data_IF_342534122886
#
_entry.id   IF_342534122886
#
_cell.length_a   1.000
_cell.length_b   1.000
_cell.length_c   1.000
_cell.angle_alpha   90.00
_cell.angle_beta   90.00
_cell.angle_gamma   90.00
#
_symmetry.space_group_name_H-M   'P 1'
#
loop_
_entity.id
_entity.type
_entity.pdbx_description
1 polymer ?
#
# COMPACT_ATOMS: atom_id res chain seq x y z
N UNK A 1 4.09 -6.01 26.31
CA UNK A 1 2.97 -5.60 25.10
C UNK A 1 3.27 -4.11 24.55
N UNK A 2 3.05 -4.00 23.70
CA UNK A 2 2.87 -2.35 22.88
C UNK A 2 1.91 -1.92 22.27
N UNK A 3 1.22 -1.50 22.51
CA UNK A 3 0.10 -0.77 21.77
C UNK A 3 0.33 -0.17 20.77
N UNK A 4 0.53 -0.75 18.99
CA UNK A 4 1.28 0.19 18.34
C UNK A 4 -0.06 0.88 16.97
N UNK A 5 -1.53 0.98 17.49
CA UNK A 5 -2.55 1.21 17.25
C UNK A 5 -2.00 2.72 16.57
N UNK A 6 -1.69 3.74 17.00
CA UNK A 6 -1.19 4.80 16.89
C UNK A 6 -0.67 5.28 15.47
N UNK A 7 0.16 4.02 15.36
CA UNK A 7 0.96 3.90 13.84
C UNK A 7 0.90 3.01 12.92
N UNK A 8 0.51 2.23 13.26
CA UNK A 8 0.33 0.78 12.23
C UNK A 8 -1.39 0.84 11.99
N UNK A 9 -1.87 1.25 12.74
CA UNK A 9 -3.69 1.15 12.52
C UNK A 9 -4.14 -0.38 13.21
N UNK A 10 -3.28 -1.21 13.83
CA UNK A 10 -3.45 -2.58 14.09
C UNK A 10 -4.05 -2.39 15.67
N UNK A 11 -5.35 -2.44 15.79
CA UNK A 11 -6.12 -2.82 17.46
C UNK A 11 -5.43 -3.66 18.34
N UNK A 12 -4.92 -4.46 17.87
CA UNK A 12 -4.16 -5.45 18.83
C UNK A 12 -2.71 -5.14 19.41
N UNK A 13 -2.82 -5.41 20.60
CA UNK A 13 -1.14 -5.22 20.75
C UNK A 13 -0.33 -6.03 20.67
N UNK A 14 1.12 -5.52 19.89
CA UNK A 14 2.23 -6.74 19.55
C UNK A 14 2.92 -6.75 21.12
N UNK A 15 3.16 -8.21 20.91
CA UNK A 15 4.10 -8.60 21.83
C UNK A 15 5.70 -8.38 21.32
N UNK A 16 6.22 -7.66 22.19
CA UNK A 16 8.00 -7.43 21.47
C UNK A 16 8.83 -8.47 22.54
N UNK A 17 9.57 -9.19 22.60
CA UNK A 17 10.91 -9.92 23.49
C UNK A 17 12.30 -9.49 22.81
N UNK A 18 13.33 -9.99 23.81
CA UNK A 18 14.48 -9.20 23.76
C UNK A 18 15.20 -9.55 22.52
N UNK A 19 15.89 -8.66 21.68
CA UNK A 19 16.56 -8.51 19.84
C UNK A 19 15.40 -8.33 19.25
N UNK A 20 13.84 -7.80 19.74
CA UNK A 20 12.54 -7.26 18.18
C UNK A 20 13.39 -5.65 18.53
N UNK A 21 12.84 -5.15 17.64
CA UNK A 21 12.65 -3.16 17.17
C UNK A 21 11.47 -2.78 17.77
N UNK A 22 11.18 -2.00 18.54
CA UNK A 22 10.57 -1.35 19.62
C UNK A 22 10.04 0.19 18.54
N UNK A 23 9.10 0.19 17.71
CA UNK A 23 9.37 1.65 16.91
C UNK A 23 8.79 2.79 18.37
N UNK A 24 9.55 3.88 17.95
CA UNK A 24 8.61 5.34 18.78
C UNK A 24 7.75 5.52 18.32
N UNK A 25 6.53 5.84 19.33
CA UNK A 25 5.78 6.47 19.62
C UNK A 25 4.73 4.99 19.63
N UNK A 26 5.03 3.76 19.64
CA UNK A 26 4.32 3.04 21.01
C UNK A 26 4.10 3.23 22.46
N UNK A 27 2.79 3.31 22.57
CA UNK A 27 2.64 2.81 24.20
C UNK A 27 3.08 1.62 25.14
N UNK A 28 3.62 1.70 25.98
CA UNK A 28 3.59 -0.01 27.05
C UNK A 28 2.66 -0.07 28.04
N UNK A 29 2.15 -1.22 27.14
CA UNK A 29 0.54 -1.60 28.03
C UNK A 29 0.74 -2.33 29.16
N UNK A 30 1.90 -3.12 29.46
CA UNK A 30 2.43 -4.48 30.56
C UNK A 30 3.89 -4.36 30.05
N UNK A 31 4.40 -5.22 31.52
CA UNK A 31 5.70 -5.30 31.38
C UNK A 31 6.96 -4.39 31.58
N UNK A 32 7.77 -4.40 32.10
CA UNK A 32 9.14 -3.12 32.20
C UNK A 32 9.89 -3.46 30.29
N UNK A 33 10.30 -2.61 29.84
CA UNK A 33 11.22 -2.70 28.85
C UNK A 33 12.29 -1.91 28.97
N UNK A 34 13.44 -2.70 28.63
CA UNK A 34 14.95 -1.83 28.51
C UNK A 34 14.95 -1.56 27.10
N UNK A 35 14.94 -0.45 26.86
CA UNK A 35 15.50 -0.46 25.07
C UNK A 35 16.59 0.19 24.99
N UNK A 36 17.60 -0.17 23.91
CA UNK A 36 18.50 0.56 23.28
C UNK A 36 18.08 1.42 22.08
N UNK A 37 18.12 2.82 22.30
CA UNK A 37 18.36 3.61 21.04
C UNK A 37 19.15 3.72 19.78
N UNK A 38 18.77 3.23 18.96
CA UNK A 38 19.44 2.91 17.81
C UNK A 38 19.46 4.12 16.76
N UNK A 39 18.39 5.02 17.02
CA UNK A 39 18.16 5.98 15.96
C UNK A 39 18.12 7.42 16.85
N UNK A 40 18.28 8.34 16.55
CA UNK A 40 18.02 9.64 16.50
C UNK A 40 16.35 10.04 16.78
N UNK A 41 15.72 11.21 17.19
CA UNK A 41 14.63 11.32 17.13
C UNK A 41 14.05 11.89 15.75
N UNK A 42 15.00 12.55 15.24
CA UNK A 42 14.66 13.11 13.70
C UNK A 42 14.51 11.88 12.54
N UNK A 43 15.17 10.54 12.87
CA UNK A 43 14.85 9.50 12.44
C UNK A 43 13.89 8.53 12.96
N UNK A 44 13.30 9.08 13.66
CA UNK A 44 12.40 8.28 14.65
C UNK A 44 11.40 8.20 13.49
N UNK A 45 10.41 6.93 13.70
CA UNK A 45 8.81 6.56 13.03
C UNK A 45 7.82 7.51 13.33
N UNK A 46 7.66 8.50 14.08
CA UNK A 46 6.91 9.31 14.03
C UNK A 46 7.36 10.38 13.51
N UNK A 47 8.47 11.15 13.75
CA UNK A 47 9.28 12.21 12.61
C UNK A 47 8.66 12.14 11.46
N UNK A 48 9.39 10.87 10.94
CA UNK A 48 8.76 10.86 9.73
C UNK A 48 8.00 10.43 9.01
N UNK A 49 6.77 10.04 10.01
CA UNK A 49 5.28 10.26 9.27
C UNK A 49 4.80 11.39 9.75
N UNK A 50 5.52 12.26 10.44
CA UNK A 50 5.06 13.75 10.90
C UNK A 50 5.34 14.71 9.55
N UNK A 51 6.96 14.44 9.21
CA UNK A 51 7.25 15.14 7.88
C UNK A 51 6.70 14.59 6.42
N UNK A 52 6.24 13.67 6.48
CA UNK A 52 5.62 12.97 5.32
C UNK A 52 4.00 13.33 5.32
N UNK A 53 3.38 13.72 6.17
CA UNK A 53 1.95 13.96 6.35
C UNK A 53 2.11 15.94 6.06
N UNK A 54 3.18 16.35 6.66
CA UNK A 54 3.23 17.96 6.52
C UNK A 54 3.38 18.26 4.86
N UNK A 55 4.59 17.43 4.38
CA UNK A 55 4.97 17.75 2.98
C UNK A 55 4.55 16.92 2.01
N UNK A 56 2.92 16.16 2.72
CA UNK A 56 1.91 15.46 1.46
C UNK A 56 1.33 16.88 1.00
N UNK A 57 0.54 18.14 1.91
CA UNK A 57 0.53 18.78 1.53
C UNK A 57 1.13 19.84 0.46
N UNK A 58 2.59 19.65 0.14
CA UNK A 58 2.99 20.11 -0.98
C UNK A 58 2.81 19.58 -2.47
N UNK A 59 2.21 18.51 -2.75
CA UNK A 59 2.07 17.62 -3.61
C UNK A 59 0.37 18.08 -4.11
N UNK A 60 0.13 18.82 -4.59
CA UNK A 60 -1.22 19.52 -4.66
C UNK A 60 -2.12 18.30 -5.76
N UNK A 61 -3.25 18.23 -5.86
CA UNK A 61 -4.17 17.22 -6.09
C UNK A 61 -4.45 18.04 -7.83
N UNK A 62 -4.53 17.22 -8.07
CA UNK A 62 -5.58 17.53 -9.83
C UNK A 62 -6.69 18.51 -9.43
N UNK A 63 -7.60 18.41 -9.06
CA UNK A 63 -9.12 18.99 -8.57
C UNK A 63 -8.54 20.24 -7.43
N UNK A 64 -7.44 19.82 -6.48
CA UNK A 64 -6.83 21.52 -5.97
C UNK A 64 -6.36 22.81 -6.66
N UNK A 65 -5.07 22.06 -7.74
CA UNK A 65 -4.76 23.05 -8.65
C UNK A 65 -5.83 23.40 -9.73
N UNK A 66 -7.23 22.59 -10.15
CA UNK A 66 -8.19 23.10 -10.58
C UNK A 66 -8.76 24.32 -10.33
N UNK A 67 -8.76 24.25 -8.76
CA UNK A 67 -9.85 25.70 -7.93
C UNK A 67 -9.05 26.49 -8.05
N UNK A 68 -7.90 26.28 -7.84
CA UNK A 68 -6.46 27.48 -8.15
C UNK A 68 -6.85 28.25 -9.18
N UNK A 69 -6.35 27.69 -10.45
CA UNK A 69 -6.62 27.96 -11.89
C UNK A 69 -8.18 28.54 -12.09
N UNK A 70 -8.87 28.19 -11.57
CA UNK A 70 -10.12 28.29 -11.74
C UNK A 70 -10.36 29.99 -11.23
N UNK A 71 -9.91 29.81 -9.68
CA UNK A 71 -10.32 31.28 -9.63
C UNK A 71 -9.74 32.81 -10.06
N UNK A 72 -8.16 32.19 -10.82
CA UNK A 72 -7.09 32.85 -11.59
C UNK A 72 -8.35 34.03 -12.73
N UNK A 73 -8.93 32.79 -13.63
CA UNK A 73 -10.09 33.31 -14.45
C UNK A 73 -11.17 33.73 -13.77
N UNK A 74 -11.64 33.36 -13.23
CA UNK A 74 -13.40 33.48 -12.57
C UNK A 74 -13.33 35.11 -12.16
N UNK A 75 -12.01 35.78 -11.42
CA UNK A 75 -12.32 36.53 -10.14
C UNK A 75 -12.38 37.68 -11.04
N UNK A 76 -11.74 37.59 -12.52
CA UNK A 76 -11.67 39.09 -13.28
C UNK A 76 -13.41 39.09 -14.23
N UNK A 77 -13.36 37.69 -14.30
CA UNK A 77 -14.69 38.02 -14.93
C UNK A 77 -15.89 38.48 -14.04
N UNK A 78 -15.96 38.20 -12.96
CA UNK A 78 -16.98 38.57 -11.81
C UNK A 78 -16.43 39.76 -11.12
N UNK A 79 -15.36 40.40 -11.49
CA UNK A 79 -15.47 41.71 -11.19
C UNK A 79 -15.77 42.61 -12.30
N UNK A 80 -15.55 42.17 -13.77
CA UNK A 80 -16.38 43.01 -14.46
C UNK A 80 -17.44 42.98 -14.85
N UNK A 81 -18.22 41.78 -14.70
CA UNK A 81 -19.68 41.18 -14.42
C UNK A 81 -20.37 42.67 -13.12
N UNK A 82 -19.69 42.38 -12.30
CA UNK A 82 -20.15 43.58 -11.22
C UNK A 82 -20.08 44.66 -11.94
N UNK A 83 -19.37 45.61 -12.43
CA UNK A 83 -18.69 46.52 -12.83
C UNK A 83 -19.51 46.82 -13.87
N UNK A 84 -20.66 45.94 -14.95
CA UNK A 84 -21.51 45.99 -15.91
C UNK A 84 -22.72 46.37 -15.06
N UNK A 85 -22.73 45.56 -14.24
CA UNK A 85 -24.09 45.63 -13.44
C UNK A 85 -24.26 47.32 -12.67
N UNK A 86 -23.36 47.23 -12.29
CA UNK A 86 -23.03 48.83 -11.08
C UNK A 86 -23.54 49.83 -12.10
N UNK A 87 -22.41 50.09 -13.59
CA UNK A 87 -22.92 51.27 -14.30
C UNK A 87 -23.80 51.15 -15.14
N UNK A 88 -23.99 49.77 -16.23
CA UNK A 88 -25.43 49.81 -17.35
C UNK A 88 -26.39 50.16 -16.87
N UNK A 89 -26.86 49.42 -16.48
CA UNK A 89 -28.47 49.76 -16.00
C UNK A 89 -28.67 50.92 -15.43
N UNK A 90 -27.81 51.54 -14.62
CA UNK A 90 -28.04 53.20 -14.40
C UNK A 90 -28.27 54.16 -15.31
N UNK A 91 -27.18 53.73 -16.23
CA UNK A 91 -27.14 54.73 -17.52
C UNK A 91 -28.07 54.68 -18.62
N UNK A 92 -28.82 53.43 -18.70
CA UNK A 92 -29.46 52.54 -19.85
C UNK A 92 -31.29 53.05 -19.19
N UNK A 93 -31.11 52.19 -18.19
CA UNK A 93 -32.60 52.11 -17.22
C UNK A 93 -33.37 52.99 -16.73
N UNK A 94 -32.50 54.12 -15.96
CA UNK A 94 -32.61 55.35 -14.91
C UNK A 94 -32.55 54.52 -13.60
N UNK A 95 -32.68 55.44 -12.41
CA UNK A 95 -32.78 54.89 -11.59
C UNK A 95 -31.41 55.30 -10.27
N UNK A 96 -31.67 55.20 -9.09
CA UNK A 96 -30.47 55.09 -8.42
C UNK A 96 -28.99 54.82 -8.39
N UNK A 97 -27.96 55.51 -8.53
CA UNK A 97 -26.78 54.97 -8.57
C UNK A 97 -26.21 54.30 -7.46
N UNK A 98 -27.26 54.61 -6.78
CA UNK A 98 -26.51 53.79 -4.93
C UNK A 98 -27.42 52.91 -4.61
N UNK A 99 -28.57 52.00 -5.35
CA UNK A 99 -29.15 50.88 -5.24
C UNK A 99 -28.33 49.74 -6.30
N UNK A 100 -27.81 50.36 -7.95
CA UNK A 100 -26.81 49.88 -8.83
C UNK A 100 -25.68 49.36 -8.28
N UNK A 101 -24.88 50.47 -7.17
CA UNK A 101 -24.01 49.98 -7.03
C UNK A 101 -23.91 48.81 -5.50
N UNK A 102 -24.93 49.49 -4.66
CA UNK A 102 -25.45 48.29 -3.86
C UNK A 102 -25.34 47.13 -4.21
N UNK A 103 -26.46 46.31 -5.58
CA UNK A 103 -26.21 45.50 -6.32
C UNK A 103 -24.81 44.86 -6.74
N UNK A 104 -24.16 45.78 -7.21
CA UNK A 104 -22.78 44.80 -7.77
C UNK A 104 -21.80 44.64 -6.70
N UNK A 105 -21.74 45.60 -5.43
CA UNK A 105 -21.07 44.91 -4.43
C UNK A 105 -21.88 43.80 -3.64
N UNK A 106 -23.21 43.27 -3.92
CA UNK A 106 -23.95 41.62 -3.46
C UNK A 106 -23.30 41.22 -4.05
N UNK A 107 -23.48 41.50 -5.29
CA UNK A 107 -22.75 40.24 -6.93
C UNK A 107 -21.53 40.29 -5.96
N UNK A 108 -20.28 41.08 -6.11
CA UNK A 108 -19.12 40.31 -5.63
C UNK A 108 -18.90 39.99 -4.48
N UNK A 109 -19.52 40.13 -3.19
CA UNK A 109 -19.31 39.36 -2.14
C UNK A 109 -19.90 37.70 -2.35
N UNK A 110 -21.52 37.84 -3.04
CA UNK A 110 -21.97 36.20 -3.23
C UNK A 110 -20.63 35.75 -4.48
N UNK A 111 -19.74 36.16 -5.10
CA UNK A 111 -19.46 35.50 -6.16
C UNK A 111 -17.73 35.35 -5.65
N UNK A 112 -17.53 35.12 -4.80
CA UNK A 112 -16.49 34.76 -3.55
C UNK A 112 -16.24 32.93 -3.92
N UNK A 113 -15.25 32.53 -4.58
CA UNK A 113 -15.60 30.91 -4.27
C UNK A 113 -15.01 30.02 -2.63
N UNK A 114 -15.23 31.42 -1.97
CA UNK A 114 -14.55 30.85 -0.44
C UNK A 114 -15.01 29.37 0.04
N UNK A 115 -15.67 28.96 -0.03
CA UNK A 115 -15.90 27.77 0.36
C UNK A 115 -15.23 26.39 -0.09
N UNK A 116 -15.18 26.75 -1.54
CA UNK A 116 -14.39 25.66 -2.30
C UNK A 116 -12.86 25.50 -1.86
N UNK A 117 -12.37 27.21 -1.65
CA UNK A 117 -10.80 27.33 -1.63
C UNK A 117 -10.45 27.03 -0.43
N UNK A 118 -11.56 26.66 0.89
CA UNK A 118 -10.93 26.57 2.21
C UNK A 118 -11.36 24.43 2.13
N UNK A 119 -12.60 23.89 1.50
CA UNK A 119 -12.88 22.95 1.90
C UNK A 119 -12.86 21.98 0.88
N UNK A 120 -12.14 22.15 -0.22
CA UNK A 120 -11.65 20.86 -0.91
C UNK A 120 -9.87 20.76 -0.46
N UNK A 121 -8.82 21.74 -0.22
CA UNK A 121 -7.85 21.57 0.52
C UNK A 121 -7.99 20.69 2.03
N UNK A 122 -8.94 20.85 2.71
CA UNK A 122 -9.21 20.59 4.19
C UNK A 122 -9.43 19.34 4.21
N UNK A 123 -10.57 19.14 2.80
CA UNK A 123 -10.87 17.79 3.39
C UNK A 123 -9.54 16.04 2.04
N UNK A 124 -8.96 16.88 1.30
CA UNK A 124 -7.95 16.18 1.41
C UNK A 124 -6.98 15.78 1.89
N UNK A 125 -6.37 17.13 2.78
CA UNK A 125 -5.79 16.65 4.45
C UNK A 125 -6.22 16.09 5.09
N UNK A 126 -7.67 16.28 5.44
CA UNK A 126 -8.38 15.32 6.11
C UNK A 126 -8.48 13.56 5.84
N UNK A 127 -8.39 13.76 4.48
CA UNK A 127 -8.72 12.55 3.85
C UNK A 127 -6.88 11.70 3.84
N UNK A 128 -5.82 11.96 4.11
CA UNK A 128 -4.53 11.60 4.22
C UNK A 128 -4.19 11.63 5.40
N UNK A 129 -4.67 12.23 6.53
CA UNK A 129 -4.85 11.57 7.93
C UNK A 129 -6.01 11.03 7.97
N UNK A 130 -6.38 10.37 7.68
CA UNK A 130 -7.99 9.76 8.16
C UNK A 130 -6.35 8.14 7.29
N UNK A 131 -5.99 8.24 5.95
CA UNK A 131 -5.22 6.97 5.58
C UNK A 131 -4.54 6.48 6.73
N UNK A 132 -3.91 7.99 7.25
CA UNK A 132 -2.88 7.69 7.99
C UNK A 132 -3.09 7.09 9.47
N UNK A 133 -4.27 7.38 10.10
CA UNK A 133 -4.89 6.40 11.13
C UNK A 133 -5.25 5.14 11.01
N UNK A 134 -5.24 4.66 9.76
CA UNK A 134 -5.86 3.27 9.39
C UNK A 134 -4.15 2.32 9.04
N UNK A 135 -2.96 3.50 8.95
CA UNK A 135 -1.54 2.38 8.90
C UNK A 135 -1.35 3.04 7.57
N UNK A 136 -2.16 3.61 6.68
CA UNK A 136 -1.45 4.31 5.24
C UNK A 136 -0.89 5.43 5.25
N UNK A 137 0.41 5.61 5.00
CA UNK A 137 0.67 7.02 4.94
C UNK A 137 0.78 7.43 3.09
N UNK A 138 0.03 8.44 2.63
CA UNK A 138 -0.08 8.75 1.46
C UNK A 138 1.29 10.32 1.26
N UNK A 139 1.54 10.07 0.57
CA UNK A 139 3.00 11.39 0.16
C UNK A 139 1.94 12.48 -0.26
N UNK A 140 1.13 12.40 -0.73
CA UNK A 140 0.11 13.58 -1.47
C UNK A 140 -1.12 13.76 -1.90
N UNK A 141 -1.70 14.76 -1.78
CA UNK A 141 -3.51 15.19 -2.26
C UNK A 141 -3.93 14.58 -3.58
N UNK A 142 -2.62 14.29 -4.36
CA UNK A 142 -2.63 13.87 -6.19
C UNK A 142 -2.06 12.26 -5.66
N UNK A 143 -1.78 11.71 -5.26
CA UNK A 143 -1.70 10.39 -4.68
C UNK A 143 -3.27 9.60 -4.10
N UNK A 144 -3.78 10.09 -3.58
CA UNK A 144 -5.15 10.29 -2.46
C UNK A 144 -6.31 10.40 -3.76
N UNK A 145 -5.83 11.73 -4.72
CA UNK A 145 -6.92 11.66 -5.74
C UNK A 145 -6.48 10.41 -6.96
N UNK A 146 -5.40 10.01 -7.52
CA UNK A 146 -5.05 8.91 -8.22
C UNK A 146 -5.54 7.92 -7.25
N UNK A 147 -5.33 7.43 -6.11
CA UNK A 147 -6.09 5.68 -6.06
C UNK A 147 -7.85 5.98 -6.30
N UNK A 148 -8.35 6.96 -5.82
CA UNK A 148 -9.53 6.50 -6.83
C UNK A 148 -10.27 6.63 -7.53
N UNK A 149 -8.78 6.54 -8.53
CA UNK A 149 -9.39 6.41 -9.90
C UNK A 149 -8.48 4.83 -10.32
N UNK A 150 -7.78 4.49 -9.40
CA UNK A 150 -7.01 2.83 -9.81
C UNK A 150 -8.51 1.97 -10.30
N UNK A 151 -7.76 1.39 -11.56
CA UNK A 151 -8.57 0.59 -12.09
C UNK A 151 -7.34 -1.05 -12.15
N UNK A 152 -6.49 -0.61 -11.96
CA UNK A 152 -5.70 -2.20 -12.64
C UNK A 152 -4.35 -1.90 -10.90
N UNK A 153 -4.32 -3.15 -10.58
CA UNK A 153 -3.76 -3.31 -9.67
C UNK A 153 -2.42 -4.20 -9.95
N UNK A 154 -1.01 -4.29 -9.80
CA UNK A 154 -0.03 -4.55 -10.42
C UNK A 154 0.54 -5.61 -8.62
N UNK A 155 0.50 -6.32 -8.30
CA UNK A 155 1.66 -6.89 -7.09
C UNK A 155 2.81 -7.69 -7.58
N UNK A 156 3.94 -7.54 -6.79
CA UNK A 156 5.04 -8.07 -6.69
C UNK A 156 4.30 -9.68 -6.10
N UNK A 157 5.21 -10.94 -6.03
CA UNK A 157 5.15 -12.01 -5.36
C UNK A 157 5.77 -11.70 -3.93
N UNK A 158 6.77 -11.91 -4.04
CA UNK A 158 7.49 -12.39 -2.91
C UNK A 158 7.44 -10.89 -1.73
N UNK A 159 7.32 -11.23 -0.51
CA UNK A 159 7.44 -9.89 0.70
C UNK A 159 6.08 -9.36 0.04
N UNK A 160 5.43 -9.30 -1.17
CA UNK A 160 4.23 -8.67 -0.79
C UNK A 160 2.71 -9.31 -1.25
N UNK A 161 2.29 -10.56 -1.79
CA UNK A 161 1.46 -11.09 -1.46
C UNK A 161 1.50 -12.50 -0.85
N UNK A 162 3.17 -12.69 -0.38
CA UNK A 162 3.51 -13.69 0.26
C UNK A 162 4.32 -12.92 1.29
N UNK A 163 4.19 -14.14 2.54
CA UNK A 163 5.39 -13.48 3.47
C UNK A 163 6.84 -13.18 3.13
N UNK A 164 7.56 -13.28 2.14
CA UNK A 164 8.75 -13.63 1.19
C UNK A 164 9.93 -14.49 2.33
N UNK A 165 9.17 -15.36 2.91
CA UNK A 165 9.74 -16.59 3.93
C UNK A 165 9.64 -17.88 3.23
N UNK A 166 10.60 -18.52 3.33
CA UNK A 166 10.68 -19.87 2.70
C UNK A 166 10.05 -20.60 4.05
N UNK A 167 8.37 -21.35 3.75
CA UNK A 167 8.56 -22.69 4.63
C UNK A 167 8.18 -23.99 4.32
N UNK A 168 7.97 -24.74 5.19
CA UNK A 168 7.93 -26.31 4.21
C UNK A 168 6.67 -26.46 4.43
N UNK A 169 5.87 -26.61 2.74
CA UNK A 169 4.88 -26.45 2.47
C UNK A 169 4.41 -28.06 2.20
N UNK A 170 5.02 -29.04 1.87
CA UNK A 170 4.86 -30.12 2.37
C UNK A 170 6.09 -31.20 2.08
N UNK A 171 5.74 -32.35 2.60
CA UNK A 171 6.87 -33.54 2.90
C UNK A 171 6.80 -34.39 2.50
N UNK A 172 7.13 -35.05 1.37
CA UNK A 172 6.78 -36.45 0.54
C UNK A 172 7.89 -37.61 0.56
N UNK A 173 7.34 -38.27 1.34
CA UNK A 173 8.62 -39.51 1.79
C UNK A 173 8.27 -40.52 0.88
N UNK A 174 9.69 -40.88 0.24
CA UNK A 174 10.26 -42.20 -0.56
C UNK A 174 9.30 -43.29 0.31
N UNK A 175 8.65 -44.64 -0.93
CA UNK A 175 8.74 -45.86 -0.09
C UNK A 175 9.39 -46.20 1.17
N UNK A 176 8.75 -46.52 1.92
CA UNK A 176 9.14 -47.18 3.51
C UNK A 176 9.45 -46.17 4.44
N UNK A 177 9.55 -45.00 4.20
CA UNK A 177 10.06 -44.15 4.89
C UNK A 177 8.64 -42.96 5.69
N UNK A 178 8.59 -42.26 6.76
CA UNK A 178 7.82 -41.54 7.17
C UNK A 178 7.71 -40.30 7.02
N UNK A 179 7.20 -39.22 6.93
CA UNK A 179 7.12 -37.28 6.88
C UNK A 179 8.25 -36.97 7.56
N UNK A 180 8.16 -37.63 9.07
CA UNK A 180 9.16 -37.55 10.21
C UNK A 180 10.19 -37.42 10.22
N UNK A 181 10.76 -38.32 9.34
CA UNK A 181 11.99 -39.42 9.18
C UNK A 181 12.68 -38.37 8.10
N UNK A 182 12.18 -37.72 7.25
CA UNK A 182 12.48 -37.28 6.11
C UNK A 182 12.92 -35.46 6.80
N UNK A 183 11.43 -35.04 7.57
CA UNK A 183 12.36 -34.14 8.38
C UNK A 183 13.07 -33.78 8.90
N UNK A 184 13.27 -35.38 9.77
CA UNK A 184 14.97 -35.29 10.68
C UNK A 184 15.68 -35.21 9.95
N UNK A 185 15.92 -36.32 9.06
CA UNK A 185 17.44 -36.18 8.14
C UNK A 185 17.66 -35.16 7.51
N UNK A 186 16.66 -34.06 7.23
CA UNK A 186 16.64 -32.84 6.54
C UNK A 186 17.82 -32.05 7.34
N UNK A 187 16.59 -31.95 9.16
CA UNK A 187 16.91 -31.22 9.81
C UNK A 187 18.14 -31.35 10.78
N UNK A 188 18.62 -32.20 10.33
CA UNK A 188 20.02 -32.74 10.80
C UNK A 188 21.22 -32.45 10.25
N UNK A 189 20.90 -32.60 8.77
CA UNK A 189 21.73 -31.90 7.60
C UNK A 189 21.88 -30.42 7.88
N UNK A 190 20.73 -29.70 7.65
CA UNK A 190 20.88 -28.59 7.71
C UNK A 190 21.03 -27.70 9.34
N UNK A 191 21.20 -28.31 9.96
CA UNK A 191 21.53 -28.10 12.17
C UNK A 191 23.01 -26.79 11.94
N UNK A 192 23.86 -26.88 11.03
CA UNK A 192 24.72 -25.76 10.76
C UNK A 192 24.55 -24.78 10.21
N UNK A 193 23.70 -25.09 9.18
CA UNK A 193 23.24 -24.19 7.97
C UNK A 193 22.98 -22.45 8.31
N UNK A 194 23.11 -21.45 7.76
CA UNK A 194 22.51 -20.45 7.95
C UNK A 194 20.78 -19.88 6.81
N UNK A 195 21.45 -20.73 5.73
CA UNK A 195 20.21 -20.89 4.68
C UNK A 195 18.61 -20.30 5.20
N UNK A 196 18.01 -19.54 4.76
CA UNK A 196 16.70 -19.41 5.03
C UNK A 196 16.08 -20.48 4.78
N UNK A 197 16.01 -21.81 3.97
CA UNK A 197 15.26 -22.73 3.61
C UNK A 197 15.90 -23.48 5.13
N UNK A 198 17.14 -23.94 5.51
CA UNK A 198 17.62 -24.42 6.83
C UNK A 198 16.89 -24.01 7.85
N UNK A 199 16.63 -22.85 8.08
CA UNK A 199 15.89 -22.21 9.31
C UNK A 199 14.31 -22.77 9.07
N UNK A 200 13.74 -22.92 8.16
CA UNK A 200 12.47 -22.94 7.74
C UNK A 200 12.37 -24.68 7.97
N UNK A 201 13.16 -25.64 7.83
CA UNK A 201 13.18 -27.22 8.47
C UNK A 201 13.36 -27.05 9.23
N UNK A 202 14.56 -26.22 10.06
CA UNK A 202 15.01 -26.02 11.35
C UNK A 202 13.68 -25.83 12.84
N UNK A 203 12.68 -24.86 12.40
CA UNK A 203 11.40 -24.19 12.80
C UNK A 203 10.27 -25.35 12.42
N UNK A 204 10.10 -25.92 12.01
CA UNK A 204 9.31 -26.94 11.56
C UNK A 204 9.10 -28.30 12.04
N UNK A 205 10.91 -28.46 11.84
CA UNK A 205 11.08 -30.01 12.91
C UNK A 205 11.10 -29.87 14.20
N UNK A 206 11.15 -28.19 15.07
CA UNK A 206 10.81 -27.92 16.12
C UNK A 206 11.18 -28.38 17.57
N UNK A 207 12.27 -29.98 16.91
CA UNK A 207 12.96 -30.45 18.23
C UNK A 207 14.75 -30.06 18.52
N UNK A 208 15.18 -30.24 19.37
CA UNK A 208 16.38 -29.75 20.21
C UNK A 208 17.20 -30.91 19.05
N UNK A 209 18.10 -30.66 18.43
CA UNK A 209 19.26 -31.72 17.56
C UNK A 209 20.68 -31.59 18.02
N UNK A 210 21.02 -32.96 18.86
CA UNK A 210 21.99 -32.74 19.29
C UNK A 210 23.63 -33.06 18.47
N UNK A 211 24.11 -31.77 18.12
CA UNK A 211 25.52 -31.57 17.71
C UNK A 211 26.71 -32.63 17.60
N UNK A 212 26.79 -33.25 18.59
CA UNK A 212 27.48 -33.80 19.14
C UNK A 212 27.57 -35.08 18.26
N UNK A 213 26.81 -35.62 17.84
CA UNK A 213 26.58 -36.92 16.94
C UNK A 213 26.63 -37.08 15.34
N UNK A 214 27.72 -35.64 15.23
CA UNK A 214 27.62 -34.97 13.91
C UNK A 214 29.42 -35.30 13.24
N UNK A 215 29.62 -35.55 12.14
CA UNK A 215 31.08 -35.48 11.86
C UNK A 215 31.09 -35.43 10.28
N UNK A 216 32.06 -34.88 9.73
CA UNK A 216 32.13 -34.81 8.21
C UNK A 216 31.14 -34.03 7.59
N UNK A 217 31.10 -32.74 8.39
CA UNK A 217 29.78 -31.62 7.58
C UNK A 217 30.48 -31.12 6.41
N UNK A 218 30.01 -31.23 5.37
CA UNK A 218 30.42 -30.73 3.76
C UNK A 218 29.33 -29.91 3.44
N UNK A 219 29.61 -28.32 3.16
CA UNK A 219 28.37 -27.32 2.67
C UNK A 219 29.18 -27.88 0.93
N UNK A 220 28.43 -28.16 -0.17
CA UNK A 220 28.70 -28.43 -1.74
C UNK A 220 27.77 -27.13 -1.96
N UNK A 221 29.02 -26.01 -2.36
CA UNK A 221 28.37 -24.90 -3.33
C UNK A 221 27.40 -25.21 -4.30
N UNK A 222 26.09 -24.96 -4.38
CA UNK A 222 24.91 -24.30 -5.21
C UNK A 222 24.49 -25.71 -5.52
N UNK A 223 24.61 -26.93 -4.64
CA UNK A 223 23.76 -28.27 -4.47
C UNK A 223 23.22 -28.76 -3.07
N UNK A 224 24.29 -28.14 -1.74
CA UNK A 224 23.67 -29.03 -0.78
C UNK A 224 24.41 -28.87 0.33
N UNK A 225 23.97 -29.65 1.35
CA UNK A 225 25.28 -30.52 2.60
C UNK A 225 25.44 -32.01 2.39
N UNK A 226 26.26 -32.67 2.99
CA UNK A 226 26.96 -33.79 3.31
C UNK A 226 27.39 -33.73 4.84
N UNK A 227 26.55 -34.63 5.15
CA UNK A 227 27.01 -34.92 7.08
C UNK A 227 26.89 -36.52 7.47
N UNK A 228 27.68 -36.63 8.25
CA UNK A 228 27.61 -37.99 8.89
C UNK A 228 27.19 -38.35 9.91
N UNK A 229 26.15 -38.09 9.85
CA UNK A 229 24.63 -38.74 11.52
C UNK A 229 25.01 -40.03 12.20
N UNK A 230 25.67 -40.36 13.22
CA UNK A 230 25.49 -41.39 13.63
C UNK A 230 25.92 -42.52 12.61
N UNK A 231 26.82 -42.34 12.42
CA UNK A 231 27.95 -43.46 11.19
C UNK A 231 26.68 -43.53 10.00
N UNK A 232 25.90 -42.46 9.52
CA UNK A 232 24.83 -42.70 8.37
C UNK A 232 25.54 -41.20 7.27
N UNK A 233 25.73 -41.67 6.29
CA UNK A 233 25.91 -40.25 5.17
C UNK A 233 24.25 -40.04 5.26
N UNK A 234 24.42 -38.48 5.16
CA UNK A 234 22.61 -37.66 5.22
C UNK A 234 23.08 -36.53 4.29
N UNK A 235 22.72 -36.63 2.92
CA UNK A 235 22.36 -35.90 2.46
C UNK A 235 21.44 -35.23 2.07
N UNK A 236 21.47 -33.77 1.80
CA UNK A 236 20.19 -32.54 1.74
C UNK A 236 20.65 -31.68 0.75
N UNK A 237 19.68 -31.06 -0.05
CA UNK A 237 19.84 -29.96 -1.21
C UNK A 237 19.36 -30.58 -2.30
N UNK A 238 19.41 -29.65 -3.50
CA UNK A 238 18.58 -29.53 -5.01
C UNK A 238 19.24 -31.37 -5.84
N UNK A 239 18.15 -31.20 -6.81
CA UNK A 239 18.55 -32.51 -7.89
C UNK A 239 19.61 -32.52 -8.10
N UNK A 240 20.85 -31.71 -8.49
CA UNK A 240 21.95 -31.98 -8.88
C UNK A 240 23.14 -32.06 -7.71
N UNK A 241 22.57 -32.38 -6.23
CA UNK A 241 23.08 -32.94 -5.20
C UNK A 241 23.07 -34.45 -5.48
N UNK A 242 21.59 -34.80 -5.73
CA UNK A 242 21.38 -36.59 -5.91
C UNK A 242 22.02 -36.71 -6.76
N UNK A 243 22.10 -36.09 -8.31
CA UNK A 243 22.65 -36.67 -9.61
C UNK A 243 24.33 -36.45 -9.54
N UNK A 244 25.08 -36.18 -8.52
CA UNK A 244 26.43 -35.86 -8.79
C UNK A 244 26.72 -37.27 -7.73
N UNK A 245 25.60 -37.35 -6.79
CA UNK A 245 26.26 -38.46 -5.51
C UNK A 245 25.45 -39.65 -6.70
N UNK A 246 24.87 -39.66 -7.66
CA UNK A 246 24.11 -41.59 -7.84
C UNK A 246 23.29 -42.39 -7.87
N UNK A 247 22.74 -40.94 -6.95
CA UNK A 247 21.21 -41.45 -6.23
C UNK A 247 19.84 -41.57 -6.96
N UNK A 248 19.63 -42.54 -7.22
CA UNK A 248 18.29 -42.70 -7.68
C UNK A 248 16.99 -41.87 -7.03
N UNK A 249 16.18 -40.69 -7.53
CA UNK A 249 15.04 -40.26 -6.82
C UNK A 249 14.13 -39.88 -7.42
N UNK A 250 13.04 -40.22 -6.57
CA UNK A 250 11.71 -39.61 -7.71
C UNK A 250 11.74 -38.53 -7.66
N UNK A 251 11.65 -37.93 -9.04
CA UNK A 251 11.26 -36.04 -9.30
C UNK A 251 9.71 -35.67 -9.06
N UNK A 252 10.09 -34.82 -8.07
CA UNK A 252 8.54 -34.12 -7.96
C UNK A 252 8.18 -33.13 -8.60
N UNK A 253 6.47 -33.17 -8.70
CA UNK A 253 5.99 -32.57 -9.80
C UNK A 253 5.67 -31.27 -9.39
N UNK A 254 5.74 -31.62 -7.96
CA UNK A 254 4.68 -29.68 -7.57
C UNK A 254 5.42 -29.06 -7.73
N UNK A 255 4.66 -27.71 -7.27
CA UNK A 255 4.92 -26.27 -7.48
C UNK A 255 5.72 -26.18 -5.92
N UNK A 256 7.12 -25.58 -6.05
CA UNK A 256 7.84 -25.01 -5.10
C UNK A 256 9.28 -25.27 -5.46
N UNK A 257 10.39 -24.81 -4.09
CA UNK A 257 11.63 -25.28 -4.49
C UNK A 257 11.70 -26.79 -3.74
N UNK A 258 12.37 -27.08 -4.38
CA UNK A 258 12.26 -29.00 -3.84
C UNK A 258 13.74 -29.43 -3.44
N UNK A 259 13.91 -29.82 -2.34
CA UNK A 259 15.10 -29.93 -1.57
C UNK A 259 14.57 -31.81 -1.53
N UNK A 260 15.94 -32.75 -1.48
CA UNK A 260 15.49 -34.02 -1.51
C UNK A 260 16.28 -34.32 -1.02
N UNK A 261 16.33 -35.45 0.13
CA UNK A 261 17.09 -35.86 1.45
C UNK A 261 17.59 -37.18 0.83
N UNK A 262 18.79 -38.02 1.34
CA UNK A 262 19.30 -39.16 1.28
C UNK A 262 19.96 -39.36 2.32
N UNK A 263 19.71 -40.69 2.71
CA UNK A 263 20.48 -41.46 4.12
C UNK A 263 21.11 -42.95 3.10
N UNK A 264 22.69 -42.94 3.68
CA UNK A 264 23.27 -44.43 3.31
C UNK A 264 23.13 -44.43 1.61
N UNK A 265 23.45 -43.58 1.21
CA UNK A 265 23.05 -43.86 -0.51
C UNK A 265 21.45 -43.58 -1.29
N UNK A 266 20.97 -43.94 -0.25
CA UNK A 266 19.41 -44.14 -0.43
C UNK A 266 18.86 -42.97 -0.55
N UNK A 267 17.80 -42.30 -1.47
CA UNK A 267 16.37 -41.85 -1.81
C UNK A 267 15.60 -42.10 -0.67
N UNK A 268 15.65 -40.91 0.68
CA UNK A 268 14.52 -40.93 2.26
C UNK A 268 13.46 -39.86 1.45
N UNK A 269 13.35 -38.55 0.65
CA UNK A 269 12.35 -38.55 0.56
C UNK A 269 12.38 -36.67 0.06
N UNK A 270 11.49 -36.00 -0.20
CA UNK A 270 11.37 -34.81 -0.91
C UNK A 270 10.88 -34.12 -0.01
N UNK A 271 11.19 -32.71 0.16
CA UNK A 271 10.58 -31.80 1.13
C UNK A 271 10.12 -30.17 0.38
N UNK A 272 9.07 -29.63 0.02
CA UNK A 272 8.62 -28.58 -0.87
C UNK A 272 9.09 -27.71 -0.08
N UNK A 273 9.63 -26.65 -0.39
CA UNK A 273 9.72 -25.49 -0.05
C UNK A 273 8.83 -23.87 -0.73
N UNK A 274 7.98 -23.08 -0.23
CA UNK A 274 7.27 -22.08 -0.72
C UNK A 274 6.83 -21.01 -0.39
N UNK A 275 6.92 -20.07 -0.58
CA UNK A 275 7.05 -18.83 0.27
C UNK A 275 4.80 -18.81 0.36
N UNK A 276 5.31 -18.81 1.64
CA UNK A 276 3.94 -18.89 2.21
C UNK A 276 2.41 -17.71 2.18
N UNK A 277 1.35 -17.67 0.94
CA UNK A 277 0.93 -16.41 1.20
C UNK A 277 0.43 -15.99 2.29
N UNK A 278 0.31 -14.64 2.38
CA UNK A 278 -0.33 -14.08 3.51
C UNK A 278 -2.02 -14.52 3.70
N UNK A 279 -2.09 -14.63 4.73
CA UNK A 279 -3.46 -14.54 5.11
C UNK A 279 -4.53 -13.61 4.21
N UNK A 280 -3.90 -12.91 4.79
CA UNK A 280 -5.21 -11.47 4.26
C UNK A 280 -5.18 -11.16 2.65
N UNK A 281 -4.35 -11.86 1.69
CA UNK A 281 -3.95 -11.51 0.65
C UNK A 281 -5.00 -11.77 -0.44
N UNK A 282 -6.37 -13.28 -0.10
CA UNK A 282 -6.58 -13.13 -0.92
C UNK A 282 -8.10 -12.59 -1.05
N UNK A 283 -8.48 -12.57 0.24
CA UNK A 283 -9.88 -11.61 0.59
C UNK A 283 -9.16 -9.59 0.23
N UNK A 284 -7.99 -9.43 0.01
CA UNK A 284 -7.77 -8.07 -0.43
C UNK A 284 -8.18 -7.80 -1.83
N UNK A 285 -7.44 -9.32 -2.30
CA UNK A 285 -8.29 -9.44 -4.17
C UNK A 285 -9.20 -9.42 -4.32
N UNK A 286 -9.85 -10.06 -3.27
CA UNK A 286 -11.36 -10.59 -3.40
C UNK A 286 -12.54 -8.66 -3.30
N UNK A 287 -12.04 -8.35 -2.23
CA UNK A 287 -12.46 -6.81 -2.10
C UNK A 287 -12.26 -6.06 -2.77
N UNK A 288 -10.70 -5.89 -3.79
CA UNK A 288 -10.18 -5.05 -4.25
C UNK A 288 -11.17 -4.85 -5.92
N UNK A 289 -11.67 -5.90 -6.27
CA UNK A 289 -12.99 -6.42 -7.18
C UNK A 289 -14.34 -6.24 -6.96
N UNK A 290 -14.50 -6.02 -5.48
CA UNK A 290 -15.59 -5.53 -5.48
C UNK A 290 -15.89 -4.02 -5.27
N UNK A 291 -14.71 -3.44 -4.73
CA UNK A 291 -14.54 -1.67 -4.96
C UNK A 291 -14.06 -1.52 -6.11
N UNK A 292 -14.45 -2.23 -7.51
CA UNK A 292 -14.50 -1.71 -8.69
C UNK A 292 -13.05 -1.81 -9.40
N UNK A 293 -11.91 -2.15 -8.66
CA UNK A 293 -11.02 -2.68 -9.68
C UNK A 293 -10.84 -3.54 -10.65
N UNK A 294 -10.85 -3.12 -12.21
CA UNK A 294 -10.91 -3.77 -13.24
C UNK A 294 -10.11 -5.19 -13.08
N UNK A 295 -9.01 -5.18 -12.93
CA UNK A 295 -7.77 -6.26 -13.09
C UNK A 295 -6.76 -5.90 -11.78
N UNK A 296 -6.29 -7.39 -11.84
CA UNK A 296 -5.64 -7.59 -10.51
C UNK A 296 -4.51 -8.62 -11.47
N UNK A 297 -3.04 -8.04 -11.19
CA UNK A 297 -1.74 -9.11 -12.12
C UNK A 297 -0.92 -9.16 -11.03
N UNK A 298 0.00 -10.22 -10.99
CA UNK A 298 0.84 -10.20 -10.55
C UNK A 298 2.20 -10.47 -11.10
N UNK A 299 3.41 -9.51 -10.94
CA UNK A 299 5.00 -10.31 -11.45
C UNK A 299 5.51 -10.81 -10.85
N UNK A 300 6.31 -12.00 -11.16
CA UNK A 300 7.29 -12.65 -10.18
C UNK A 300 8.49 -12.78 -11.17
N UNK A 301 9.58 -12.74 -10.68
CA UNK A 301 10.99 -13.80 -11.19
C UNK A 301 11.18 -14.80 -11.07
N UNK A 302 10.07 -15.47 -10.27
CA UNK A 302 9.46 -17.36 -9.87
C UNK A 302 9.13 -17.86 -11.34
N UNK A 303 9.38 -18.87 -11.05
CA UNK A 303 9.14 -20.17 -11.78
C UNK A 303 7.57 -20.16 -12.43
N UNK A 304 7.33 -20.40 -13.54
CA UNK A 304 6.00 -20.24 -14.31
C UNK A 304 4.99 -21.00 -13.36
N UNK A 305 5.08 -22.26 -12.90
CA UNK A 305 4.51 -23.25 -12.49
C UNK A 305 3.97 -22.68 -10.95
N UNK A 306 5.19 -22.18 -10.23
CA UNK A 306 4.59 -21.43 -9.07
C UNK A 306 3.79 -19.73 -8.41
N UNK A 307 4.22 -18.97 -10.20
CA UNK A 307 3.32 -18.44 -10.77
C UNK A 307 1.95 -18.51 -10.82
N UNK A 308 1.93 -19.59 -11.46
CA UNK A 308 0.27 -20.17 -11.68
C UNK A 308 -0.11 -20.27 -10.76
N UNK A 309 0.56 -20.91 -9.83
CA UNK A 309 -0.55 -21.95 -8.40
C UNK A 309 -0.83 -21.12 -7.55
N UNK A 310 0.11 -19.50 -7.39
CA UNK A 310 -0.54 -18.42 -6.58
C UNK A 310 -1.44 -17.67 -6.66
N UNK A 311 -1.51 -17.28 -7.92
CA UNK A 311 -2.23 -16.61 -8.98
C UNK A 311 -3.77 -17.42 -9.48
N UNK A 312 -3.92 -18.49 -9.41
CA UNK A 312 -4.89 -19.40 -8.96
C UNK A 312 -5.49 -19.14 -7.76
N UNK A 313 -4.74 -19.72 -6.37
CA UNK A 313 -5.09 -19.73 -5.26
C UNK A 313 -5.72 -18.34 -4.87
N UNK A 314 -5.21 -17.14 -5.50
CA UNK A 314 -5.19 -16.12 -5.05
C UNK A 314 -7.26 -15.46 -5.74
N UNK A 315 -7.04 -15.85 -6.84
CA UNK A 315 -7.95 -15.27 -7.90
C UNK A 315 -7.74 -14.31 -8.77
N UNK A 316 -6.44 -13.81 -8.66
CA UNK A 316 -5.85 -13.20 -9.89
C UNK A 316 -6.09 -13.19 -11.48
N UNK A 317 -6.64 -12.04 -12.00
CA UNK A 317 -6.67 -11.59 -13.26
C UNK A 317 -6.09 -12.15 -14.26
N UNK A 318 -4.42 -12.06 -13.98
CA UNK A 318 -3.33 -12.77 -14.82
C UNK A 318 -2.33 -12.89 -13.89
N UNK A 319 -0.73 -12.68 -14.84
CA UNK A 319 0.16 -13.33 -14.21
C UNK A 319 1.31 -13.11 -15.09
N UNK A 320 2.27 -12.97 -14.81
CA UNK A 320 3.63 -13.15 -15.45
C UNK A 320 4.94 -13.63 -14.30
N UNK A 321 5.28 -14.40 -15.39
CA UNK A 321 6.50 -15.16 -14.05
C UNK A 321 8.04 -15.18 -14.88
N UNK A 322 9.09 -15.75 -14.36
CA UNK A 322 10.12 -15.59 -14.79
C UNK A 322 11.07 -14.24 -15.42
N UNK A 323 10.30 -12.67 -14.61
CA UNK A 323 10.76 -11.97 -15.28
C UNK A 323 11.78 -11.07 -14.84
N UNK A 324 12.66 -10.43 -15.23
CA UNK A 324 13.80 -9.69 -14.68
C UNK A 324 13.14 -8.60 -14.60
N UNK A 325 14.06 -8.14 -13.35
CA UNK A 325 13.76 -6.23 -12.95
C UNK A 325 13.09 -5.28 -14.30
N UNK A 326 13.97 -5.19 -15.57
CA UNK A 326 13.99 -4.63 -16.36
C UNK A 326 12.63 -4.82 -17.22
N UNK A 327 12.30 -6.56 -17.47
CA UNK A 327 11.14 -6.96 -17.72
C UNK A 327 10.08 -6.53 -17.13
N UNK A 328 9.65 -6.30 -15.88
CA UNK A 328 8.73 -6.13 -15.15
C UNK A 328 8.49 -4.26 -15.30
N UNK A 329 9.54 -3.63 -15.48
CA UNK A 329 8.98 -2.25 -15.75
C UNK A 329 8.32 -2.07 -17.41
N UNK A 330 8.87 -2.96 -18.19
CA UNK A 330 7.86 -3.52 -19.76
C UNK A 330 7.05 -4.12 -19.71
N UNK A 331 6.31 -4.93 -18.62
CA UNK A 331 5.14 -5.50 -18.31
C UNK A 331 4.19 -4.26 -17.76
N UNK A 332 4.89 -3.63 -16.43
CA UNK A 332 3.25 -2.50 -16.11
C UNK A 332 3.74 -1.57 -17.34
N UNK A 333 4.71 -1.25 -17.69
CA UNK A 333 4.09 0.08 -19.27
C UNK A 333 3.16 -1.10 -20.17
N UNK A 334 3.26 -2.07 -20.47
CA UNK A 334 1.83 -2.84 -21.13
C UNK A 334 0.90 -2.49 -20.49
N UNK A 335 0.78 -3.39 -19.83
CA UNK A 335 -0.69 -2.89 -18.49
C UNK A 335 -1.31 -1.85 -18.37
N UNK A 336 -0.05 -0.91 -18.27
CA UNK A 336 -0.77 1.17 -18.40
C UNK A 336 -1.35 1.62 -20.18
N UNK A 337 -0.38 0.69 -20.51
CA UNK A 337 -1.38 1.56 -21.69
C UNK A 337 -2.37 0.71 -22.60
N UNK A 338 -2.89 -0.82 -21.82
CA UNK A 338 -4.43 -1.14 -21.68
C UNK A 338 -5.30 -0.54 -20.91
N UNK A 339 -5.09 -0.25 -20.09
CA UNK A 339 -5.72 0.34 -19.06
C UNK A 339 -6.83 1.40 -19.42
N UNK A 340 -8.27 1.44 -19.16
CA UNK A 340 -9.35 2.65 -19.57
C UNK A 340 -8.34 4.14 -19.22
N UNK A 341 -9.02 4.72 -20.32
CA UNK A 341 -8.50 6.02 -20.89
C UNK A 341 -8.95 6.90 -19.67
N UNK A 342 -8.16 7.66 -18.69
CA UNK A 342 -8.33 8.16 -17.35
C UNK A 342 -8.54 7.61 -16.05
N UNK A 343 -8.89 6.40 -16.28
CA UNK A 343 -7.85 5.26 -14.61
C UNK A 343 -6.57 5.31 -14.84
N UNK A 344 -6.33 4.86 -13.32
CA UNK A 344 -4.87 4.50 -12.69
C UNK A 344 -4.13 3.30 -12.82
N UNK A 345 -3.02 2.84 -12.74
CA UNK A 345 -2.55 1.92 -12.44
C UNK A 345 -1.66 1.93 -10.66
N UNK A 346 -1.85 1.14 -10.18
CA UNK A 346 -0.91 0.77 -9.15
C UNK A 346 -0.20 0.00 -9.37
N UNK A 347 1.16 -0.06 -8.76
CA UNK A 347 2.13 -1.19 -8.17
C UNK A 347 2.18 -1.41 -6.75
N UNK A 348 2.06 -2.56 -6.19
CA UNK A 348 1.99 -3.16 -4.64
C UNK A 348 3.18 -3.32 -4.79
N UNK A 349 4.51 -3.17 -3.79
CA UNK A 349 6.18 -4.50 -3.81
C UNK A 349 6.85 -3.56 -2.54
N UNK A 350 7.74 -4.47 -2.38
CA UNK A 350 8.29 -4.53 -1.06
C UNK A 350 9.33 -3.19 -0.96
N UNK A 351 9.48 -2.15 -2.07
CA UNK A 351 10.37 -1.11 -2.25
C UNK A 351 11.56 -1.35 -2.42
N UNK A 352 12.39 -2.28 -2.05
CA UNK A 352 13.74 -2.42 -2.29
C UNK A 352 14.36 -2.91 -3.48
N UNK A 353 13.65 -3.66 -4.48
CA UNK A 353 13.84 -4.52 -5.59
C UNK A 353 13.01 -4.31 -6.42
N UNK A 354 11.55 -3.67 -6.34
CA UNK A 354 10.96 -3.17 -7.20
C UNK A 354 10.85 -1.84 -7.23
N UNK A 355 11.99 -0.85 -6.58
CA UNK A 355 12.04 0.66 -6.72
C UNK A 355 11.75 1.21 -7.94
N UNK A 356 12.34 0.69 -9.41
CA UNK A 356 11.87 1.13 -10.78
C UNK A 356 10.73 1.00 -11.46
N UNK A 357 10.19 0.01 -10.77
CA UNK A 357 8.65 -0.48 -11.16
C UNK A 357 7.65 0.19 -10.78
N UNK A 358 8.31 0.29 -8.68
CA UNK A 358 7.40 1.58 -7.96
C UNK A 358 6.97 3.14 -8.58
N UNK A 359 8.28 3.66 -9.08
CA UNK A 359 8.75 4.73 -9.69
C UNK A 359 7.95 4.60 -11.52
N UNK A 360 7.58 3.77 -11.71
CA UNK A 360 7.18 3.89 -13.30
C UNK A 360 5.64 3.82 -13.06
N UNK A 361 5.09 3.22 -11.90
CA UNK A 361 3.58 3.27 -12.23
C UNK A 361 3.12 4.53 -12.19
N UNK A 362 1.37 4.91 -11.88
CA UNK A 362 0.56 6.19 -11.51
C UNK A 362 1.13 5.90 -10.20
N UNK A 363 0.75 5.09 -9.18
CA UNK A 363 0.86 4.99 -8.20
C UNK A 363 2.08 3.84 -7.16
N UNK A 364 2.95 4.30 -7.14
CA UNK A 364 4.03 3.29 -6.64
C UNK A 364 3.51 3.13 -5.15
N UNK A 365 3.20 2.14 -4.66
CA UNK A 365 2.63 1.29 -3.41
C UNK A 365 3.66 0.46 -2.33
N UNK A 366 4.71 0.60 -1.56
CA UNK A 366 4.94 0.15 -0.87
C UNK A 366 4.51 -0.97 0.39
N UNK A 367 4.97 -2.00 0.47
CA UNK A 367 4.62 -2.76 1.79
C UNK A 367 5.52 -2.58 3.18
N UNK A 368 4.72 -2.87 4.32
CA UNK A 368 5.83 -2.63 5.52
C UNK A 368 6.41 -1.83 6.17
N UNK A 369 6.31 -0.76 4.98
CA UNK A 369 7.41 0.62 4.92
C UNK A 369 7.97 1.18 6.35
N UNK A 370 7.63 0.81 7.28
CA UNK A 370 7.84 1.28 8.62
C UNK A 370 9.54 0.74 9.42
N UNK A 371 10.12 -0.07 8.45
CA UNK A 371 11.36 -0.79 8.73
C UNK A 371 11.88 -0.45 7.31
N UNK A 372 11.67 0.00 6.36
CA UNK A 372 12.91 0.17 5.05
C UNK A 372 12.45 1.39 4.61
N UNK A 373 13.84 2.19 4.76
CA UNK A 373 14.04 3.65 4.55
C UNK A 373 13.74 3.77 3.05
N UNK A 374 14.49 2.92 2.31
CA UNK A 374 14.41 3.07 0.96
C UNK A 374 12.83 2.53 0.27
N UNK A 375 12.42 1.82 1.00
CA UNK A 375 10.54 1.36 0.47
C UNK A 375 10.38 3.30 0.67
N UNK A 376 10.45 4.02 1.92
CA UNK A 376 9.47 4.87 1.72
C UNK A 376 10.37 5.69 1.06
N UNK A 377 11.59 6.16 0.38
CA UNK A 377 11.71 7.15 -0.29
C UNK A 377 11.01 6.26 -1.99
N UNK A 378 11.12 5.57 -2.49
CA UNK A 378 10.76 5.27 -3.90
C UNK A 378 8.98 5.40 -4.21
N UNK A 379 8.29 5.22 -3.28
CA UNK A 379 7.04 4.79 -3.28
C UNK A 379 5.99 6.14 -2.89
N UNK A 380 4.90 6.13 -3.55
CA UNK A 380 3.80 7.32 -3.49
C UNK A 380 3.13 6.77 -2.60
N UNK A 381 2.86 5.99 -2.05
CA UNK A 381 2.05 5.56 -0.79
C UNK A 381 2.72 4.52 0.10
N UNK A 382 2.79 4.47 1.32
CA UNK A 382 3.41 3.12 2.15
C UNK A 382 2.47 2.10 2.99
N UNK A 383 2.19 1.04 2.56
CA UNK A 383 1.58 0.97 4.15
C UNK A 383 2.14 0.14 4.89
N UNK A 384 1.80 0.89 6.33
CA UNK A 384 2.39 0.71 7.42
C UNK A 384 3.06 -0.79 8.01
N UNK A 385 1.70 -1.63 7.72
CA UNK A 385 1.30 -2.80 7.98
C UNK A 385 2.03 -3.93 6.84
N UNK A 386 2.00 -5.32 7.05
CA UNK A 386 2.74 -5.88 5.99
C UNK A 386 1.44 -6.69 5.57
N UNK A 387 -0.05 -5.93 5.26
CA UNK A 387 -1.26 -6.38 5.00
C UNK A 387 -1.57 -6.04 3.64
N UNK A 388 -1.80 -6.91 2.58
CA UNK A 388 -2.17 -5.98 1.19
C UNK A 388 -4.05 -5.43 1.89
N UNK A 389 -4.36 -5.94 2.52
CA UNK A 389 -5.92 -5.54 2.54
C UNK A 389 -6.08 -3.72 2.74
N UNK A 390 -4.92 -3.18 3.33
CA UNK A 390 -4.53 -2.00 3.75
C UNK A 390 -5.04 -1.36 2.69
N UNK A 391 -4.58 -2.07 1.08
CA UNK A 391 -4.92 -1.51 -0.03
C UNK A 391 -6.45 -0.89 -0.37
N UNK A 392 -7.12 -2.12 0.16
CA UNK A 392 -8.40 -1.61 0.28
C UNK A 392 -9.11 -0.34 0.87
N UNK A 393 -8.26 -0.45 2.19
CA UNK A 393 -8.76 0.85 2.71
C UNK A 393 -8.39 1.97 2.52
N UNK A 394 -7.30 2.08 2.01
CA UNK A 394 -6.66 3.65 1.00
C UNK A 394 -7.85 4.07 -0.01
N UNK A 395 -7.91 2.93 -0.65
CA UNK A 395 -9.06 3.21 -1.84
C UNK A 395 -10.49 3.29 -1.27
N UNK A 396 -11.20 3.29 -0.35
CA UNK A 396 -11.86 3.28 0.22
C UNK A 396 -12.07 4.89 0.76
N UNK A 397 -10.91 5.26 1.32
CA UNK A 397 -10.87 6.60 1.60
C UNK A 397 -10.74 7.76 0.73
N UNK A 398 -9.51 7.19 -0.07
CA UNK A 398 -9.73 7.86 -1.66
C UNK A 398 -10.96 8.41 -1.78
N UNK A 399 -12.28 7.42 -1.87
CA UNK A 399 -13.26 7.41 -2.79
C UNK A 399 -14.44 8.09 -1.84
N UNK A 400 -13.90 8.09 -0.27
CA UNK A 400 -14.63 8.60 0.52
C UNK A 400 -14.66 10.32 0.79
N UNK A 401 -12.95 10.81 0.32
CA UNK A 401 -12.39 12.09 0.12
C UNK A 401 -13.69 12.44 -0.91
N UNK A 402 -13.05 11.58 -2.21
CA UNK A 402 -13.24 12.63 -3.33
C UNK A 402 -15.54 12.82 -3.51
N UNK A 403 -16.05 12.03 -2.75
CA UNK A 403 -17.23 11.92 -2.74
C UNK A 403 -17.42 13.24 -1.85
N UNK A 404 -17.01 13.79 -0.83
CA UNK A 404 -16.81 14.64 0.30
C UNK A 404 -16.57 16.17 -1.07
N UNK A 405 -15.40 15.90 -1.11
CA UNK A 405 -15.14 17.22 -2.24
C UNK A 405 -16.26 17.76 -2.98
N UNK A 406 -16.70 16.06 -4.16
CA UNK A 406 -17.97 16.64 -4.75
C UNK A 406 -19.13 17.07 -4.51
N UNK A 407 -19.70 16.59 -3.23
CA UNK A 407 -20.30 17.54 -2.25
C UNK A 407 -20.61 18.47 -2.09
N UNK A 408 -19.05 19.57 -1.99
CA UNK A 408 -18.70 20.75 -1.32
C UNK A 408 -19.16 21.26 -2.33
N UNK A 409 -18.51 20.99 -3.48
CA UNK A 409 -18.47 21.59 -5.06
C UNK A 409 -19.92 21.78 -5.43
N UNK A 410 -20.66 20.93 -5.25
CA UNK A 410 -22.48 21.12 -6.00
C UNK A 410 -23.03 21.87 -4.70
N UNK A 411 -22.63 21.70 -3.50
CA UNK A 411 -23.54 22.51 -2.28
C UNK A 411 -23.09 24.19 -2.24
N UNK A 412 -21.88 24.13 -2.32
CA UNK A 412 -21.08 25.80 -2.73
C UNK A 412 -21.45 26.57 -3.86
N UNK A 413 -21.41 25.64 -5.45
CA UNK A 413 -22.03 26.56 -6.40
C UNK A 413 -23.34 26.27 -6.75
N UNK A 414 -24.06 25.74 -6.03
CA UNK A 414 -25.99 25.40 -5.90
C UNK A 414 -26.17 26.49 -5.57
N UNK A 415 -26.20 27.13 -4.17
CA UNK A 415 -26.74 27.57 -2.97
C UNK A 415 -26.02 29.31 -3.64
N UNK A 416 -24.45 29.19 -4.20
CA UNK A 416 -23.97 30.46 -4.71
C UNK A 416 -24.60 30.94 -5.70
N UNK A 417 -25.57 30.28 -6.72
CA UNK A 417 -25.82 30.52 -7.92
C UNK A 417 -27.71 31.18 -8.05
N UNK A 418 -27.92 30.39 -6.08
CA UNK A 418 -29.17 31.08 -6.01
C UNK A 418 -28.99 32.54 -5.57
N UNK A 419 -28.07 33.15 -4.66
CA UNK A 419 -28.19 34.25 -4.10
C UNK A 419 -27.35 34.90 -5.11
N UNK A 420 -26.65 34.63 -6.06
CA UNK A 420 -26.08 35.40 -7.55
C UNK A 420 -27.40 36.03 -7.92
N UNK A 421 -28.17 35.26 -8.30
CA UNK A 421 -29.50 35.74 -9.43
C UNK A 421 -30.69 36.35 -8.89
N UNK A 422 -30.57 36.33 -7.10
CA UNK A 422 -31.67 37.14 -5.82
C UNK A 422 -30.75 38.32 -6.03
N UNK A 423 -29.37 38.45 -5.67
CA UNK A 423 -28.68 39.84 -5.43
C UNK A 423 -28.57 40.62 -7.12
N UNK A 424 -28.53 39.66 -8.46
CA UNK A 424 -28.60 40.62 -9.41
C UNK A 424 -30.19 41.18 -9.41
N UNK A 425 -30.96 40.19 -8.89
CA UNK A 425 -32.48 40.83 -8.93
C UNK A 425 -33.28 42.25 -8.42
N UNK A 426 -31.83 42.26 -6.95
CA UNK A 426 -32.03 42.99 -5.95
C UNK A 426 -33.07 42.81 -4.77
N UNK A 427 -33.31 41.32 -4.93
CA UNK A 427 -34.02 40.33 -3.92
C UNK A 427 -32.98 39.98 -2.55
N UNK A 428 -31.99 40.19 -2.76
CA UNK A 428 -30.76 39.67 -1.85
C UNK A 428 -30.27 41.12 -1.33
N UNK A 429 -30.20 41.44 -0.20
CA UNK A 429 -28.96 42.64 0.53
C UNK A 429 -27.86 41.96 0.86
N UNK A 430 -27.30 42.88 1.64
CA UNK A 430 -25.75 42.47 1.91
C UNK A 430 -25.59 41.51 3.11
N UNK A 431 -26.92 41.22 3.93
CA UNK A 431 -26.65 40.57 5.49
C UNK A 431 -26.85 39.16 4.26
N UNK A 432 -27.65 39.16 3.73
CA UNK A 432 -28.00 37.70 2.91
C UNK A 432 -26.66 36.97 2.37
N UNK A 433 -26.21 37.97 1.41
CA UNK A 433 -24.87 37.46 0.74
C UNK A 433 -23.78 37.22 1.65
N UNK A 434 -23.91 38.17 2.65
CA UNK A 434 -23.02 37.80 4.08
C UNK A 434 -23.05 36.45 4.28
N UNK A 435 -24.22 36.14 5.25
CA UNK A 435 -24.84 35.04 5.04
C UNK A 435 -24.63 33.52 4.24
N UNK A 436 -24.94 33.51 3.20
CA UNK A 436 -24.63 33.07 1.86
C UNK A 436 -23.79 32.47 1.80
N UNK A 437 -22.76 32.93 1.33
CA UNK A 437 -21.05 33.09 1.64
C UNK A 437 -20.50 32.68 2.40
N UNK A 438 -20.89 33.09 3.89
CA UNK A 438 -20.04 32.28 5.51
C UNK A 438 -20.47 31.35 5.70
N UNK A 439 -21.96 31.56 5.34
CA UNK A 439 -22.75 30.03 5.72
C UNK A 439 -22.54 28.96 5.30
N UNK A 440 -22.15 28.74 3.86
CA UNK A 440 -21.90 28.27 2.87
C UNK A 440 -20.69 27.55 2.94
N UNK A 441 -19.47 28.31 3.32
CA UNK A 441 -17.71 27.78 3.66
C UNK A 441 -18.19 27.42 4.99
N UNK A 442 -18.86 27.43 5.93
CA UNK A 442 -19.02 26.75 7.49
C UNK A 442 -19.58 25.39 7.24
N UNK A 443 -20.63 25.42 6.22
CA UNK A 443 -20.99 23.77 6.01
C UNK A 443 -20.18 23.15 5.24
N UNK A 444 -19.36 23.74 4.42
CA UNK A 444 -18.58 22.72 3.59
C UNK A 444 -17.32 22.07 4.41
N UNK A 445 -16.62 22.89 5.34
CA UNK A 445 -15.63 23.05 6.59
C UNK A 445 -16.62 21.58 7.04
N UNK A 446 -17.67 21.58 7.97
CA UNK A 446 -18.59 20.74 8.56
C UNK A 446 -18.55 19.79 7.45
N UNK A 447 -18.92 19.92 6.30
CA UNK A 447 -19.09 18.57 6.05
C UNK A 447 -17.08 17.60 5.64
N UNK A 448 -16.73 18.70 5.26
CA UNK A 448 -14.93 18.39 5.08
C UNK A 448 -14.27 17.25 6.11
N UNK A 449 -14.88 17.95 7.02
CA UNK A 449 -14.63 16.92 8.53
C UNK A 449 -14.99 15.19 9.19
N UNK A 450 -16.25 15.28 8.18
CA UNK A 450 -16.74 14.14 8.18
C UNK A 450 -15.58 13.25 7.85
N UNK A 451 -14.61 13.45 7.17
CA UNK A 451 -13.72 12.31 6.13
C UNK A 451 -12.59 11.91 7.80
N UNK A 452 -12.98 13.15 8.55
CA UNK A 452 -11.59 12.02 9.76
C UNK A 452 -12.46 11.03 10.83
N UNK A 453 -13.92 10.84 10.48
CA UNK A 453 -14.66 9.84 11.16
C UNK A 453 -14.61 8.82 10.46
N UNK A 454 -13.95 8.50 9.22
CA UNK A 454 -13.45 7.64 8.67
C UNK A 454 -12.34 6.59 8.79
#
# INVERSE_FOLDING_TARGET
>A
MLDTKALTGESVPRSIRKGDEALSGCINQSGLLTLKVTKSFGESTVSKITDLVENASARKAPTENFITTFARYYTPVVVGMAAVLAIIPPLVLGGGWSEWLRRGFVFLIVSCPCALVISIPLTFFGGIGAASKRGVLVKGSNYLEALNKVSVVVFNKTGTLTKGVFEVANIIPAAGYQKEQVLEYAAQAESYSNHPIAKSILATYGKPIDQKQFSDFEEISGHGISVMVQGKKVLAGNSKLMESEKIAYAACDAAGTKFYVAADGSYVGCILIADEVKPDSKCAIAELKKIGVEKTVMLTGDDERIGKSVADELGLDAYYAQLLPDQKVEKLEMLDKQKRQGSKLAFVGDGINDAPVLARADVGIAMGGLGSDAAIEAADVVLMTDEPSKLVEAIDVAKATKRIVMQNIVIALGIKSVFLVLGALGMAGMWEAVFGDVGVTIIAVLNAMRILKK
#
